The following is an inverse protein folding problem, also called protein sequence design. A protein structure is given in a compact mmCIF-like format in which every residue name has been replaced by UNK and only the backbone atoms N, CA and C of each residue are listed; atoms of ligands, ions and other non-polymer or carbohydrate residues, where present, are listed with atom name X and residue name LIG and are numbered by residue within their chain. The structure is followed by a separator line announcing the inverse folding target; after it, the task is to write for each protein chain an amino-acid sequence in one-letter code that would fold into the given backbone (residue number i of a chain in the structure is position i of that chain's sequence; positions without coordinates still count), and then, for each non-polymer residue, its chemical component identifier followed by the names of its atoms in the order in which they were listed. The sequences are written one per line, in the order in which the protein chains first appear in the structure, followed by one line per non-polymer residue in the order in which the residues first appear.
data_IF_029892602475
#
_entry.id   IF_029892602475
#
_cell.length_a   1.000
_cell.length_b   1.000
_cell.length_c   1.000
_cell.angle_alpha   90.00
_cell.angle_beta   90.00
_cell.angle_gamma   90.00
#
_symmetry.space_group_name_H-M   'P 1'
#
loop_
_entity.id
_entity.type
_entity.pdbx_description
1 polymer ?
#
# COMPACT_ATOMS: atom_id res chain seq x y z
N UNK A 1 9.06 -10.87 7.82
CA UNK A 1 7.84 -10.46 7.50
C UNK A 1 7.58 -9.09 7.70
N UNK A 2 7.15 -8.28 5.83
CA UNK A 2 6.55 -7.22 5.90
C UNK A 2 5.74 -6.57 6.94
N UNK A 3 5.94 -5.82 7.21
CA UNK A 3 5.05 -4.63 8.41
C UNK A 3 4.50 -3.63 8.01
N UNK A 4 3.03 -4.07 8.33
CA UNK A 4 2.07 -3.56 7.72
C UNK A 4 0.75 -2.69 8.38
N UNK A 5 0.99 -1.20 7.90
CA UNK A 5 -0.37 -0.47 8.63
C UNK A 5 -1.43 0.15 7.78
N UNK A 6 -2.34 -0.14 8.67
CA UNK A 6 -3.76 0.15 8.01
C UNK A 6 -4.37 1.20 8.40
N UNK A 7 -4.49 2.23 7.48
CA UNK A 7 -5.02 3.38 7.59
C UNK A 7 -6.57 3.77 6.98
N UNK A 8 -7.89 3.26 8.14
CA UNK A 8 -9.00 3.98 7.41
C UNK A 8 -10.05 4.23 8.68
N UNK A 9 -11.04 4.87 8.22
CA UNK A 9 -11.59 5.31 9.34
C UNK A 9 -12.89 4.73 9.91
N UNK A 10 -12.89 3.75 8.75
CA UNK A 10 -14.00 2.91 9.32
C UNK A 10 -14.10 1.77 10.01
N UNK A 11 -14.18 1.24 11.56
CA UNK A 11 -13.53 0.32 12.01
C UNK A 11 -13.78 -0.67 11.40
N UNK A 12 -15.08 -0.83 10.68
CA UNK A 12 -15.94 -2.46 10.35
C UNK A 12 -14.94 -2.50 9.35
N UNK A 13 -14.39 -1.87 7.92
CA UNK A 13 -13.49 -1.41 6.88
C UNK A 13 -11.79 -2.23 7.65
N UNK A 14 -11.46 -1.50 8.28
CA UNK A 14 -10.04 -1.93 8.76
C UNK A 14 -10.14 -3.34 9.57
N UNK A 15 -11.19 -3.96 10.08
CA UNK A 15 -11.34 -5.07 10.46
C UNK A 15 -11.11 -5.54 9.70
N UNK A 16 -12.13 -5.90 8.60
CA UNK A 16 -11.74 -6.87 6.96
C UNK A 16 -10.59 -6.49 6.58
N UNK A 17 -10.18 -5.26 6.25
CA UNK A 17 -8.39 -5.55 5.59
C UNK A 17 -7.65 -6.52 6.55
N UNK A 18 -8.22 -5.64 8.04
CA UNK A 18 -6.63 -6.45 8.68
C UNK A 18 -7.21 -8.41 8.89
N UNK A 19 -8.57 -9.26 8.11
CA UNK A 19 -8.53 -10.29 8.47
C UNK A 19 -8.09 -10.59 7.01
N UNK A 20 -8.49 -9.73 6.06
CA UNK A 20 -7.86 -10.03 4.56
C UNK A 20 -6.42 -10.36 4.68
N UNK A 21 -5.42 -9.78 5.49
CA UNK A 21 -4.11 -9.40 5.36
C UNK A 21 -3.67 -10.93 6.33
N UNK A 22 -4.66 -11.22 7.49
CA UNK A 22 -3.95 -12.50 8.03
C UNK A 22 -3.98 -13.61 7.69
N UNK A 23 -5.06 -13.83 6.49
CA UNK A 23 -5.18 -14.71 5.74
C UNK A 23 -3.94 -15.24 4.26
N UNK A 24 -3.14 -14.03 4.40
CA UNK A 24 -2.07 -13.74 3.20
C UNK A 24 -0.89 -14.21 3.94
N UNK A 25 0.14 -15.60 3.91
CA UNK A 25 1.61 -15.31 5.01
C UNK A 25 2.43 -14.26 4.30
N UNK A 26 3.06 -13.81 4.91
CA UNK A 26 4.16 -13.14 4.99
C UNK A 26 3.90 -12.31 5.16
N UNK A 27 3.18 -11.57 5.97
CA UNK A 27 3.16 -9.92 6.32
C UNK A 27 2.64 -10.05 8.14
N UNK A 28 2.90 -9.17 8.62
CA UNK A 28 2.57 -8.84 9.95
C UNK A 28 2.20 -7.15 10.24
N UNK A 29 0.66 -7.25 10.85
CA UNK A 29 0.10 -6.05 11.05
C UNK A 29 1.10 -5.39 12.39
N UNK A 30 1.54 -3.99 11.76
CA UNK A 30 2.25 -3.07 13.22
C UNK A 30 0.78 -2.82 13.98
N UNK A 31 0.30 -1.93 13.15
CA UNK A 31 -0.71 -1.00 13.74
C UNK A 31 -2.24 -0.78 12.77
N UNK A 32 -3.15 -0.17 13.64
CA UNK A 32 -4.50 0.16 12.95
C UNK A 32 -4.10 1.94 13.29
N UNK A 33 -4.62 2.74 12.58
CA UNK A 33 -5.20 3.98 12.51
C UNK A 33 -6.12 4.13 11.89
N UNK A 34 -6.70 5.38 12.55
CA UNK A 34 -8.32 5.76 11.79
C UNK A 34 -7.95 7.09 11.70
N UNK A 35 -7.06 7.57 11.79
CA UNK A 35 -6.70 8.95 11.31
C UNK A 35 -5.51 9.48 10.56
N UNK A 36 -5.09 10.13 9.65
CA UNK A 36 -3.84 10.70 9.09
C UNK A 36 -3.02 10.73 10.04
N UNK A 37 -3.70 11.83 11.23
CA UNK A 37 -2.56 12.42 12.61
C UNK A 37 -1.83 11.19 13.17
N UNK A 38 -2.87 10.47 13.45
CA UNK A 38 -2.29 8.89 13.92
C UNK A 38 -1.72 8.10 13.42
N UNK A 39 -1.98 8.34 12.05
CA UNK A 39 -0.81 7.73 10.89
C UNK A 39 0.89 8.22 11.05
N UNK A 40 0.56 9.70 10.66
CA UNK A 40 1.88 10.14 10.39
C UNK A 40 2.62 10.23 12.31
N UNK A 41 1.86 10.01 12.89
CA UNK A 41 2.85 9.80 15.13
C UNK A 41 3.11 8.56 14.54
N UNK A 42 2.62 7.14 14.13
CA UNK A 42 2.85 6.07 14.13
C UNK A 42 4.09 5.71 13.27
N UNK A 43 4.36 6.50 11.87
CA UNK A 43 5.16 6.26 11.35
C UNK A 43 6.40 7.13 11.80
N UNK A 44 6.65 7.61 12.92
CA UNK A 44 7.56 8.18 13.10
C UNK A 44 8.55 7.67 14.77
N UNK A 45 7.37 6.29 14.84
CA UNK A 45 7.61 5.66 16.13
C UNK A 45 7.78 4.21 15.96
N UNK A 46 7.64 3.81 14.79
CA UNK A 46 7.35 2.03 14.21
C UNK A 46 7.85 2.05 12.72
N UNK A 47 8.51 1.16 12.74
CA UNK A 47 9.11 0.85 11.75
C UNK A 47 7.92 -0.01 10.49
N UNK A 48 7.30 0.64 9.24
CA UNK A 48 6.79 0.04 8.71
C UNK A 48 6.80 -0.08 7.10
N UNK A 49 6.64 -1.20 6.68
CA UNK A 49 7.19 -1.68 5.15
C UNK A 49 6.02 -0.53 4.17
N UNK A 50 4.84 -1.41 4.26
CA UNK A 50 3.36 -1.29 3.60
C UNK A 50 2.32 -0.55 4.18
N UNK A 51 1.82 0.40 3.94
CA UNK A 51 0.72 0.98 4.32
C UNK A 51 -0.23 0.71 3.35
N UNK A 52 -1.82 0.00 4.12
CA UNK A 52 -2.48 0.12 3.06
C UNK A 52 -3.65 1.34 3.87
N UNK A 53 -3.55 2.10 2.42
CA UNK A 53 -4.11 3.87 2.71
C UNK A 53 -5.45 3.81 2.23
N UNK A 54 -6.81 4.70 3.12
CA UNK A 54 -7.94 4.76 2.61
C UNK A 54 -7.53 6.50 2.41
N UNK A 55 -7.83 6.60 0.81
CA UNK A 55 -7.52 8.02 0.43
C UNK A 55 -8.80 8.96 0.48
N UNK A 56 -9.60 8.75 1.24
CA UNK A 56 -11.20 9.50 1.52
C UNK A 56 -11.96 9.18 2.65
N UNK A 57 -11.38 10.20 3.75
CA UNK A 57 -11.56 9.97 5.13
C UNK A 57 -11.55 11.31 5.55
N UNK A 58 -12.77 11.99 6.79
CA UNK A 58 -13.13 13.27 7.13
C UNK A 58 -11.27 13.60 7.76
N UNK A 59 -11.38 15.06 7.74
CA UNK A 59 -10.53 15.79 8.29
C UNK A 59 -9.43 16.03 7.25
N UNK A 60 -7.95 15.60 7.47
CA UNK A 60 -6.67 15.98 6.78
C UNK A 60 -7.20 14.27 5.60
N UNK A 61 -7.00 14.65 4.49
CA UNK A 61 -6.88 13.99 3.57
C UNK A 61 -5.82 12.66 3.28
N UNK A 62 -6.25 11.43 2.68
CA UNK A 62 -5.19 10.53 2.89
C UNK A 62 -4.44 10.69 1.55
N UNK A 63 -4.53 11.39 0.58
CA UNK A 63 -3.55 12.32 -0.33
C UNK A 63 -2.44 13.09 0.41
N UNK A 64 -2.66 13.65 1.11
CA UNK A 64 -1.23 14.77 2.06
C UNK A 64 -0.88 13.60 2.83
N UNK A 65 -1.30 12.23 3.49
CA UNK A 65 -0.52 11.43 3.82
C UNK A 65 0.76 10.94 3.36
N UNK A 66 0.43 10.39 1.51
CA UNK A 66 1.33 10.16 0.66
C UNK A 66 1.95 11.50 0.30
N UNK A 67 1.73 12.67 0.50
CA UNK A 67 2.64 13.42 0.03
C UNK A 67 3.75 13.77 1.26
N UNK A 68 3.45 13.46 2.68
CA UNK A 68 4.25 13.68 3.99
C UNK A 68 4.92 12.42 3.28
N UNK A 69 4.64 11.17 3.55
CA UNK A 69 5.83 10.11 3.17
C UNK A 69 6.83 10.26 2.38
N UNK A 70 6.23 10.61 1.31
CA UNK A 70 7.16 11.44 -0.15
C UNK A 70 8.13 12.37 0.07
N UNK A 71 7.52 13.71 1.12
CA UNK A 71 8.34 14.93 1.26
C UNK A 71 9.13 14.52 2.59
N UNK A 72 8.81 13.52 3.54
CA UNK A 72 9.74 12.94 4.72
C UNK A 72 11.03 11.99 4.30
N UNK A 73 10.58 11.65 2.75
CA UNK A 73 11.50 10.40 2.42
C UNK A 73 11.65 9.02 3.06
N UNK A 74 10.81 8.37 3.82
CA UNK A 74 10.48 7.85 4.38
C UNK A 74 10.02 6.46 3.38
N UNK A 75 10.86 5.30 3.65
CA UNK A 75 11.16 4.03 2.63
C UNK A 75 9.72 3.39 3.39
N UNK A 76 8.34 3.64 2.86
CA UNK A 76 7.67 3.06 3.18
C UNK A 76 6.19 3.26 2.08
N UNK A 77 6.01 1.95 1.59
CA UNK A 77 5.46 1.65 -0.25
C UNK A 77 4.01 2.08 0.67
N UNK A 78 2.94 2.23 -0.73
CA UNK A 78 1.75 2.18 -0.19
C UNK A 78 0.24 1.90 -1.74
N UNK A 79 -0.29 0.64 -0.66
CA UNK A 79 -1.34 0.71 -1.78
C UNK A 79 -2.58 1.49 -1.39
N UNK A 80 -3.09 2.16 -2.12
CA UNK A 80 -4.33 2.47 -1.37
C UNK A 80 -5.74 2.04 -1.63
N UNK A 81 -6.31 1.99 -0.92
CA UNK A 81 -7.61 0.85 -0.86
C UNK A 81 -8.67 1.96 -0.75
N UNK A 82 -9.56 2.76 -1.48
CA UNK A 82 -10.53 3.25 -1.32
C UNK A 82 -12.12 3.36 -2.17
N UNK A 83 -13.09 4.04 -1.72
CA UNK A 83 -14.08 3.85 -2.71
C UNK A 83 -14.11 5.19 -3.85
N UNK A 84 -13.16 6.39 -3.65
CA UNK A 84 -12.86 7.14 -4.54
C UNK A 84 -12.10 6.44 -6.03
N UNK A 85 -13.29 6.58 -6.94
CA UNK A 85 -12.44 6.17 -8.32
C UNK A 85 -12.64 7.13 -9.44
N UNK A 86 -12.52 8.58 -9.47
CA UNK A 86 -12.33 9.34 -10.28
C UNK A 86 -10.69 9.84 -10.49
N UNK A 87 -10.87 9.36 -11.63
CA UNK A 87 -9.29 9.60 -12.48
C UNK A 87 -8.38 10.67 -11.44
N UNK A 88 -8.68 11.55 -11.61
CA UNK A 88 -7.90 12.49 -11.01
C UNK A 88 -7.29 12.36 -9.63
N UNK A 89 -8.05 11.33 -8.65
CA UNK A 89 -7.73 11.20 -7.31
C UNK A 89 -7.00 9.74 -7.76
N UNK A 90 -7.20 8.81 -8.33
CA UNK A 90 -6.16 7.86 -8.94
C UNK A 90 -4.64 8.30 -9.52
N UNK A 91 -5.18 8.95 -10.41
CA UNK A 91 -3.66 9.52 -11.11
C UNK A 91 -2.73 10.42 -10.06
N UNK A 92 -3.17 11.19 -8.73
CA UNK A 92 -2.72 11.72 -8.35
C UNK A 92 -1.89 11.11 -7.16
N UNK A 93 -2.33 9.66 -6.84
CA UNK A 93 -1.88 8.66 -5.48
C UNK A 93 -1.25 7.77 -6.30
N UNK A 94 -1.14 7.76 -7.84
CA UNK A 94 -0.14 7.19 -8.73
C UNK A 94 1.36 8.01 -8.83
N UNK A 95 1.09 9.49 -8.97
CA UNK A 95 2.33 9.73 -8.95
C UNK A 95 2.73 10.17 -7.94
N UNK A 96 2.15 10.31 -6.55
CA UNK A 96 2.82 10.13 -5.18
C UNK A 96 3.01 8.69 -5.08
N UNK A 97 3.30 8.16 -5.71
CA UNK A 97 4.42 6.97 -5.68
C UNK A 97 3.62 5.62 -5.12
N UNK A 98 2.19 6.07 -4.57
CA UNK A 98 1.09 4.22 -4.90
C UNK A 98 1.86 3.22 -6.10
N UNK A 99 1.61 2.29 -5.05
CA UNK A 99 2.33 0.81 -6.00
C UNK A 99 1.36 0.30 -6.44
N UNK A 100 -0.18 0.70 -5.91
CA UNK A 100 -1.29 -0.21 -6.47
C UNK A 100 -2.22 0.59 -5.77
N UNK A 101 -3.73 0.44 -6.54
CA UNK A 101 -5.09 1.07 -6.02
C UNK A 101 -6.26 0.26 -6.33
N UNK A 102 -6.72 -0.10 -5.39
CA UNK A 102 -7.78 -1.13 -5.28
C UNK A 102 -9.23 0.04 -4.92
N UNK A 103 -10.42 -0.30 -5.38
CA UNK A 103 -11.72 0.39 -5.50
C UNK A 103 -12.29 -0.37 -4.91
N UNK A 104 -12.88 0.32 -3.50
CA UNK A 104 -14.12 -0.26 -3.30
C UNK A 104 -15.49 -0.35 -4.13
N UNK A 105 -15.89 -1.65 -3.58
CA UNK A 105 -15.48 -2.79 -3.26
C UNK A 105 -15.08 -3.88 -3.73
N UNK A 106 -13.94 -4.63 -3.71
CA UNK A 106 -13.48 -5.59 -4.43
C UNK A 106 -13.39 -7.03 -3.59
N UNK A 107 -13.15 -7.68 -3.95
CA UNK A 107 -12.64 -8.95 -3.92
C UNK A 107 -11.61 -9.26 -3.63
N UNK A 108 -11.97 -10.70 -2.48
CA UNK A 108 -10.68 -10.86 -2.01
C UNK A 108 -9.80 -11.42 -2.74
N UNK A 109 -9.76 -12.01 -3.89
CA UNK A 109 -8.83 -12.52 -4.85
C UNK A 109 -8.17 -11.04 -5.38
N UNK A 110 -8.70 -10.05 -5.94
CA UNK A 110 -8.03 -8.60 -6.05
C UNK A 110 -7.09 -8.12 -5.15
N UNK A 111 -7.29 -8.24 -3.65
CA UNK A 111 -6.61 -7.79 -2.77
C UNK A 111 -5.39 -8.74 -2.34
N UNK A 112 -5.74 -9.86 -2.23
CA UNK A 112 -4.62 -11.16 -2.19
C UNK A 112 -3.52 -11.03 -3.53
N UNK A 113 -4.31 -10.68 -5.06
CA UNK A 113 -3.47 -10.73 -5.84
C UNK A 113 -2.25 -9.30 -5.85
N UNK A 114 -2.85 -8.00 -4.97
CA UNK A 114 -2.27 -6.88 -4.83
C UNK A 114 -1.16 -6.93 -3.85
N UNK A 115 -1.05 -7.79 -2.99
CA UNK A 115 -0.56 -7.93 -1.89
C UNK A 115 0.92 -9.64 -2.49
N UNK A 116 0.07 -9.80 -2.85
CA UNK A 116 1.29 -10.82 -3.61
C UNK A 116 1.94 -10.91 -4.07
N UNK A 117 1.47 -9.83 -5.61
CA UNK A 117 2.59 -9.06 -6.03
C UNK A 117 3.82 -8.37 -5.64
N UNK A 118 3.07 -7.35 -4.32
CA UNK A 118 4.12 -6.79 -3.65
C UNK A 118 5.06 -7.55 -3.14
N UNK A 119 4.64 -8.62 -2.49
CA UNK A 119 5.60 -9.47 -1.89
C UNK A 119 7.02 -10.10 -2.85
N UNK A 120 5.98 -10.28 -3.29
CA UNK A 120 7.09 -11.02 -4.93
C UNK A 120 7.81 -10.14 -5.22
N UNK A 121 7.85 -8.83 -5.85
CA UNK A 121 8.67 -7.63 -6.19
C UNK A 121 10.00 -6.90 -4.60
N UNK A 122 8.93 -7.42 -3.84
CA UNK A 122 9.96 -6.65 -2.57
C UNK A 122 11.06 -8.08 -2.40
N UNK A 123 10.75 -9.41 -2.34
CA UNK A 123 11.63 -10.35 -2.05
C UNK A 123 12.44 -10.33 -3.28
N UNK A 124 12.58 -10.39 -3.94
CA UNK A 124 13.26 -10.38 -5.83
C UNK A 124 14.18 -9.01 -5.04
N UNK A 125 13.52 -8.02 -5.04
CA UNK A 125 14.83 -7.02 -5.35
C UNK A 125 15.51 -7.07 -4.13
N UNK A 126 15.09 -7.22 -3.35
CA UNK A 126 15.91 -7.47 -1.78
C UNK A 126 16.96 -8.80 -2.05
N UNK A 127 16.68 -9.88 -2.61
CA UNK A 127 17.95 -10.62 -2.76
C UNK A 127 18.75 -10.30 -4.39
N UNK A 128 18.78 -9.17 -4.73
CA UNK A 128 19.35 -9.01 -5.74
C UNK A 128 20.17 -7.45 -5.57
N UNK A 129 21.87 -7.60 -5.57
CA UNK A 129 21.78 -5.99 -5.43
C UNK A 129 22.38 -5.64 -6.41
N UNK A 130 22.32 -6.32 -7.97
CA UNK A 130 22.76 -5.46 -9.10
C UNK A 130 21.49 -6.40 -9.89
N UNK A 131 20.66 -5.87 -10.61
CA UNK A 131 19.87 -6.51 -11.65
C UNK A 131 20.62 -5.61 -13.21
N UNK A 132 20.37 -6.73 -14.09
CA UNK A 132 20.40 -6.43 -15.49
C UNK A 132 19.39 -5.84 -16.38
N UNK A 133 19.48 -5.58 -17.64
CA UNK A 133 18.00 -4.94 -17.91
C UNK A 133 17.25 -6.31 -18.01
N UNK A 134 17.58 -7.31 -18.74
CA UNK A 134 16.61 -8.30 -18.90
C UNK A 134 15.62 -8.82 -17.53
N UNK A 135 16.40 -9.12 -16.43
CA UNK A 135 16.06 -9.41 -15.26
C UNK A 135 14.85 -8.14 -14.76
N UNK A 136 15.22 -7.21 -14.83
CA UNK A 136 14.41 -5.94 -14.27
C UNK A 136 13.52 -5.83 -15.35
N UNK A 137 12.90 -6.42 -16.40
CA UNK A 137 12.30 -6.54 -17.25
C UNK A 137 11.45 -7.55 -17.13
N UNK A 138 11.79 -8.21 -16.56
CA UNK A 138 11.00 -9.79 -16.64
C UNK A 138 10.00 -9.46 -15.27
N UNK A 139 10.78 -9.30 -14.04
CA UNK A 139 10.35 -8.85 -12.65
C UNK A 139 9.31 -7.45 -12.58
N UNK A 140 9.55 -6.83 -13.12
CA UNK A 140 9.01 -5.15 -12.64
C UNK A 140 7.66 -5.27 -14.22
N UNK A 141 8.45 -4.63 -15.31
CA UNK A 141 7.55 -4.64 -16.42
C UNK A 141 6.47 -5.60 -16.94
N UNK A 142 7.03 -6.64 -16.81
CA UNK A 142 6.62 -8.24 -17.54
C UNK A 142 4.78 -8.08 -16.57
N UNK A 143 4.64 -7.53 -15.43
CA UNK A 143 3.40 -7.45 -15.10
C UNK A 143 2.35 -6.30 -15.43
N UNK A 144 3.06 -5.68 -16.60
CA UNK A 144 2.11 -4.67 -17.00
C UNK A 144 1.07 -4.82 -18.24
N UNK A 145 2.30 -5.99 -19.11
CA UNK A 145 1.45 -6.54 -20.43
C UNK A 145 0.67 -7.58 -19.72
N UNK A 146 0.19 -8.35 -19.03
CA UNK A 146 -0.18 -9.47 -18.47
C UNK A 146 -1.79 -8.43 -18.46
N UNK A 147 -2.47 -7.04 -18.20
CA UNK A 147 -3.35 -6.87 -18.24
C UNK A 147 -4.47 -6.81 -19.53
#
# INVERSE_FOLDING_TARGET
MIRVMIVEDDPMVAEFNKRYLEQIGGFELATVCFTVEQAMDELENQSVDLLLLDIFMPGKHGLDLLSYIRESEKKVDVIVISAASDIERIQKALRLGAVDYLIKPFEFERFSTALAAYQEKTAFIQNQHVLNQEELDQQILRKEEKR
#
